data_IF_198966775292
#
_entry.id   IF_198966775292
#
_cell.length_a   1.000
_cell.length_b   1.000
_cell.length_c   1.000
_cell.angle_alpha   90.00
_cell.angle_beta   90.00
_cell.angle_gamma   90.00
#
_symmetry.space_group_name_H-M   'P 1'
#
loop_
_entity.id
_entity.type
_entity.pdbx_description
1 polymer ?
#
# COMPACT_ATOMS: atom_id res chain seq x y z
N UNK A 1 -18.40 -22.84 32.12
CA UNK A 1 -17.23 -21.81 31.53
C UNK A 1 -17.84 -21.54 30.09
N UNK A 2 -18.64 -20.48 29.77
CA UNK A 2 -19.21 -20.22 28.54
C UNK A 2 -18.29 -19.60 27.85
N UNK A 3 -17.63 -20.12 26.98
CA UNK A 3 -17.06 -19.61 25.94
C UNK A 3 -17.87 -18.55 25.54
N UNK A 4 -16.98 -17.13 25.61
CA UNK A 4 -17.29 -15.76 24.71
C UNK A 4 -17.03 -15.78 23.53
N UNK A 5 -18.54 -14.81 22.99
CA UNK A 5 -18.57 -14.53 21.71
C UNK A 5 -18.26 -15.41 20.16
N UNK A 6 -19.11 -16.38 20.03
CA UNK A 6 -18.99 -16.97 18.65
C UNK A 6 -20.13 -15.05 18.12
N UNK A 7 -19.44 -14.40 17.82
CA UNK A 7 -20.16 -13.09 17.08
C UNK A 7 -20.66 -13.86 15.81
N UNK A 8 -21.90 -14.02 15.81
CA UNK A 8 -22.60 -14.21 14.17
C UNK A 8 -22.60 -13.38 13.69
N UNK A 9 -21.59 -12.73 12.83
CA UNK A 9 -21.63 -11.63 12.38
C UNK A 9 -21.88 -12.10 10.76
N UNK A 10 -22.85 -11.92 10.33
CA UNK A 10 -23.95 -12.31 9.26
C UNK A 10 -23.66 -11.42 8.02
N UNK A 11 -23.23 -9.72 8.34
CA UNK A 11 -22.76 -9.18 6.95
C UNK A 11 -21.77 -8.31 7.25
N UNK A 12 -20.68 -7.92 6.82
CA UNK A 12 -19.49 -7.21 6.66
C UNK A 12 -19.75 -6.49 5.39
N UNK A 13 -19.51 -5.25 5.46
CA UNK A 13 -19.55 -3.86 4.42
C UNK A 13 -18.18 -3.67 4.43
N UNK A 14 -17.49 -3.49 3.40
CA UNK A 14 -16.04 -3.15 2.81
C UNK A 14 -16.45 -2.12 2.02
N UNK A 15 -15.70 -0.55 2.45
CA UNK A 15 -15.71 0.45 1.89
C UNK A 15 -14.54 0.99 1.42
N UNK A 16 -14.20 1.01 -0.20
CA UNK A 16 -13.52 1.09 -1.14
C UNK A 16 -12.71 -0.67 -1.87
N UNK A 17 -12.72 -0.30 -2.76
CA UNK A 17 -12.24 -1.52 -3.70
C UNK A 17 -11.05 -1.35 -4.33
N UNK A 18 -10.07 -0.73 -3.19
CA UNK A 18 -8.55 -0.91 -3.49
C UNK A 18 -8.10 -2.29 -2.94
N UNK A 19 -6.65 -2.31 -2.92
CA UNK A 19 -6.46 -3.62 -2.75
C UNK A 19 -6.73 -4.21 -0.91
N UNK A 20 -6.78 -3.39 -0.75
CA UNK A 20 -6.55 -3.47 0.91
C UNK A 20 -7.53 -3.78 1.14
N UNK A 21 -9.34 -3.17 0.79
CA UNK A 21 -10.59 -3.65 0.70
C UNK A 21 -10.84 -4.84 0.00
N UNK A 22 -10.07 -5.39 -1.37
CA UNK A 22 -9.93 -6.57 -1.99
C UNK A 22 -9.31 -7.92 -1.11
N UNK A 23 -8.22 -7.34 -0.44
CA UNK A 23 -7.84 -8.45 0.50
C UNK A 23 -8.67 -8.99 1.37
N UNK A 24 -9.13 -7.57 2.68
CA UNK A 24 -10.24 -8.36 3.46
C UNK A 24 -11.66 -8.81 2.79
N UNK A 25 -11.97 -8.55 1.46
CA UNK A 25 -12.93 -9.60 1.48
C UNK A 25 -12.62 -10.81 0.72
N UNK A 26 -11.68 -11.00 0.53
CA UNK A 26 -10.84 -12.13 -0.19
C UNK A 26 -10.51 -13.03 1.17
N UNK A 27 -9.88 -12.34 2.68
CA UNK A 27 -9.95 -13.64 3.75
C UNK A 27 -10.95 -13.32 4.59
N UNK A 28 -12.16 -12.59 3.97
CA UNK A 28 -13.46 -12.81 5.24
C UNK A 28 -14.32 -13.93 4.22
N UNK A 29 -14.39 -13.78 3.06
CA UNK A 29 -15.02 -14.99 2.12
C UNK A 29 -14.43 -16.44 2.43
N UNK A 30 -13.01 -16.33 2.78
CA UNK A 30 -11.99 -17.69 2.63
C UNK A 30 -12.59 -18.05 4.34
N UNK A 31 -13.19 -17.18 5.38
CA UNK A 31 -13.37 -17.74 6.48
C UNK A 31 -14.72 -18.12 6.66
N UNK A 32 -15.79 -18.01 5.20
CA UNK A 32 -17.06 -18.51 5.50
C UNK A 32 -17.82 -17.65 5.60
N UNK A 33 -17.34 -16.00 5.65
CA UNK A 33 -18.39 -14.90 6.46
C UNK A 33 -19.43 -14.84 5.40
N UNK A 34 -21.18 -15.30 6.03
CA UNK A 34 -22.06 -15.41 5.02
C UNK A 34 -22.05 -14.71 4.41
N UNK A 35 -22.30 -12.87 4.28
CA UNK A 35 -22.42 -11.45 3.38
C UNK A 35 -21.02 -10.96 3.52
N UNK A 36 -20.64 -10.94 2.69
CA UNK A 36 -19.61 -10.08 2.28
C UNK A 36 -19.58 -9.00 0.92
N UNK A 37 -20.08 -7.88 1.12
CA UNK A 37 -20.39 -6.66 0.13
C UNK A 37 -19.16 -5.89 0.54
N UNK A 38 -18.91 -5.74 -0.70
CA UNK A 38 -17.73 -4.64 -0.75
C UNK A 38 -17.85 -3.56 -2.18
N UNK A 39 -18.10 -2.12 -1.60
CA UNK A 39 -18.46 -1.03 -2.40
C UNK A 39 -17.67 -0.17 -2.71
N UNK A 40 -17.86 0.46 -4.22
CA UNK A 40 -16.06 0.74 -4.41
C UNK A 40 -17.01 2.32 -5.47
N UNK A 41 -16.75 3.25 -5.51
CA UNK A 41 -17.28 4.22 -5.69
C UNK A 41 -16.97 4.66 -7.51
N UNK A 42 -15.62 4.50 -7.63
CA UNK A 42 -15.70 4.25 -9.54
C UNK A 42 -15.98 2.44 -9.84
N UNK A 43 -14.23 1.65 -10.07
CA UNK A 43 -14.10 0.55 -10.90
C UNK A 43 -13.45 0.10 -9.90
N UNK A 44 -13.22 -0.60 -9.63
CA UNK A 44 -12.09 -1.85 -8.65
C UNK A 44 -10.56 -1.92 -8.97
N UNK A 45 -9.66 -0.94 -7.98
CA UNK A 45 -8.41 -0.55 -8.39
C UNK A 45 -8.73 1.02 -8.90
N UNK A 46 -9.46 1.26 -9.27
CA UNK A 46 -9.29 3.18 -9.73
C UNK A 46 -9.04 4.21 -8.99
N UNK A 47 -8.49 3.76 -7.75
CA UNK A 47 -7.58 4.93 -6.52
C UNK A 47 -6.43 4.81 -7.07
N UNK A 48 -5.71 4.04 -5.45
CA UNK A 48 -3.99 4.37 -5.60
C UNK A 48 -3.36 3.13 -6.08
N UNK A 49 -4.07 2.32 -5.94
CA UNK A 49 -3.88 0.55 -5.95
C UNK A 49 -3.35 0.76 -7.80
N UNK A 50 -4.01 0.70 -8.89
CA UNK A 50 -3.56 0.86 -10.19
C UNK A 50 -2.53 1.64 -10.27
N UNK A 51 -2.34 2.50 -9.23
CA UNK A 51 -0.99 3.39 -9.64
C UNK A 51 0.54 3.29 -8.59
N UNK A 52 0.27 2.30 -7.81
CA UNK A 52 1.42 1.78 -7.80
C UNK A 52 2.11 1.37 -8.12
N UNK A 53 3.66 0.79 -7.51
CA UNK A 53 4.95 0.67 -8.00
C UNK A 53 5.16 -0.77 -7.99
N UNK A 54 3.66 -1.56 -7.34
CA UNK A 54 4.04 -2.88 -6.78
C UNK A 54 5.03 -3.65 -5.97
N UNK A 55 6.16 -2.61 -5.93
CA UNK A 55 7.61 -3.31 -4.95
C UNK A 55 7.43 -3.42 -3.86
N UNK A 56 7.71 -4.74 -2.89
CA UNK A 56 7.61 -5.51 -2.26
C UNK A 56 8.76 -6.22 -1.72
N UNK A 57 8.94 -5.38 -0.36
CA UNK A 57 10.12 -6.22 0.59
C UNK A 57 9.97 -5.82 2.40
N UNK A 58 10.34 -6.40 2.80
CA UNK A 58 10.17 -6.75 4.30
C UNK A 58 11.16 -5.96 5.49
N UNK A 59 12.61 -5.15 4.49
CA UNK A 59 13.26 -4.30 4.84
C UNK A 59 12.64 -3.20 5.17
N UNK A 60 11.83 -3.18 6.53
CA UNK A 60 11.14 -1.67 7.22
C UNK A 60 12.00 -1.34 8.37
N UNK A 61 11.69 -0.14 9.11
CA UNK A 61 12.03 0.71 10.00
C UNK A 61 11.67 0.05 11.37
N UNK A 62 10.17 -0.67 11.21
CA UNK A 62 9.89 -1.15 12.77
C UNK A 62 9.48 -2.74 12.81
N UNK A 63 9.51 -2.76 14.16
CA UNK A 63 9.70 -4.65 14.43
C UNK A 63 7.78 -4.91 13.78
N UNK A 64 6.94 -4.09 13.84
CA UNK A 64 5.75 -4.62 13.70
C UNK A 64 5.95 -4.45 12.11
N UNK A 65 6.19 -3.37 11.39
CA UNK A 65 6.47 -3.43 10.00
C UNK A 65 7.25 -4.44 9.45
N UNK A 66 8.08 -4.49 9.93
CA UNK A 66 8.76 -6.17 9.45
C UNK A 66 8.33 -7.21 9.52
N UNK A 67 7.50 -7.38 10.69
CA UNK A 67 6.75 -9.06 11.07
C UNK A 67 5.53 -8.81 10.13
N UNK A 68 4.80 -8.14 9.64
CA UNK A 68 3.94 -7.11 8.88
C UNK A 68 4.27 -7.95 7.15
N UNK A 69 4.91 -7.30 7.19
CA UNK A 69 5.71 -7.05 5.49
C UNK A 69 6.38 -8.59 4.94
N UNK A 70 6.84 -9.41 6.21
CA UNK A 70 7.39 -10.71 5.86
C UNK A 70 6.24 -11.54 5.94
N UNK A 71 4.64 -11.42 6.78
CA UNK A 71 4.00 -12.14 6.68
C UNK A 71 2.86 -12.04 5.33
N UNK A 72 3.03 -10.72 4.91
CA UNK A 72 2.52 -10.20 3.58
C UNK A 72 3.38 -10.74 2.56
N UNK A 73 4.50 -11.01 2.57
CA UNK A 73 5.23 -11.99 1.29
C UNK A 73 5.04 -13.41 1.33
N UNK A 74 5.19 -13.84 2.35
CA UNK A 74 4.52 -15.26 2.25
C UNK A 74 2.88 -15.35 1.59
N UNK A 75 1.81 -14.28 2.10
CA UNK A 75 0.61 -14.43 1.88
C UNK A 75 0.79 -13.96 0.32
N UNK A 76 1.34 -13.26 -0.13
CA UNK A 76 1.44 -12.83 -1.63
C UNK A 76 1.86 -14.28 -2.74
N UNK A 77 2.72 -14.89 -2.06
CA UNK A 77 3.18 -16.68 -2.85
C UNK A 77 2.25 -17.28 -2.72
N UNK A 78 0.86 -17.53 -1.30
CA UNK A 78 0.41 -18.47 -1.38
C UNK A 78 -0.64 -17.99 -2.19
N UNK A 79 -1.31 -16.51 -2.00
CA UNK A 79 -2.69 -16.00 -3.43
C UNK A 79 -1.75 -16.29 -4.94
N UNK A 80 -0.72 -15.87 -4.84
CA UNK A 80 -0.31 -16.15 -6.25
C UNK A 80 -0.83 -17.81 -6.64
N UNK A 81 -0.67 -18.55 -6.11
CA UNK A 81 -1.15 -19.63 -6.46
C UNK A 81 -2.57 -20.11 -6.67
N UNK A 82 -2.99 -19.20 -5.87
CA UNK A 82 -4.47 -19.21 -6.27
C UNK A 82 -5.16 -18.23 -7.30
N UNK A 83 -4.82 -17.50 -7.13
CA UNK A 83 -4.59 -16.12 -8.36
C UNK A 83 -4.15 -16.77 -10.06
N UNK A 84 -3.60 -17.78 -10.15
CA UNK A 84 -2.66 -18.41 -11.24
C UNK A 84 -3.80 -18.77 -12.66
N UNK A 85 -4.82 -19.17 -11.88
CA UNK A 85 -5.85 -19.79 -12.76
C UNK A 85 -6.62 -17.87 -13.70
N UNK A 86 -6.60 -16.72 -13.28
CA UNK A 86 -6.77 -15.77 -13.47
C UNK A 86 -5.64 -14.60 -14.00
N UNK A 87 -4.63 -15.30 -14.38
CA UNK A 87 -3.51 -15.13 -14.97
C UNK A 87 -2.38 -13.86 -14.65
N UNK A 88 -2.59 -14.08 -12.67
CA UNK A 88 -1.45 -13.27 -11.99
C UNK A 88 -0.27 -14.53 -11.26
N UNK A 89 0.85 -13.96 -11.17
CA UNK A 89 2.15 -14.17 -10.67
C UNK A 89 3.09 -13.53 -10.14
N UNK A 90 2.80 -13.46 -8.50
CA UNK A 90 3.89 -12.86 -7.94
C UNK A 90 5.54 -12.96 -8.55
N UNK A 91 6.08 -11.92 -8.57
CA UNK A 91 7.46 -11.59 -9.64
C UNK A 91 8.45 -12.29 -8.12
N UNK A 92 8.89 -12.93 -7.83
CA UNK A 92 9.61 -12.90 -6.65
C UNK A 92 11.64 -13.29 -7.06
N UNK A 93 11.66 -11.68 -7.46
CA UNK A 93 12.91 -11.16 -7.99
C UNK A 93 14.27 -10.67 -7.45
N UNK A 94 13.33 -10.66 -5.97
CA UNK A 94 14.12 -9.79 -5.14
C UNK A 94 14.06 -8.36 -5.10
N UNK A 95 14.42 -7.42 -3.86
CA UNK A 95 14.36 -6.09 -3.80
C UNK A 95 15.63 -5.21 -3.26
N UNK A 96 16.11 -4.88 -4.04
CA UNK A 96 17.64 -4.07 -3.82
C UNK A 96 17.29 -2.83 -3.21
N UNK A 97 17.30 -2.78 -1.84
CA UNK A 97 17.55 -0.97 -1.92
C UNK A 97 19.02 -0.47 -1.57
N UNK A 98 19.47 0.98 -2.70
CA UNK A 98 20.75 1.74 -2.14
C UNK A 98 20.12 2.64 -1.76
N UNK A 99 21.22 2.81 -0.90
CA UNK A 99 22.10 3.82 0.33
C UNK A 99 23.39 4.37 -0.73
N UNK A 100 23.36 5.92 0.26
CA UNK A 100 24.64 6.47 0.22
C UNK A 100 25.28 6.08 1.29
N UNK A 101 26.23 6.52 1.42
CA UNK A 101 27.38 6.31 2.91
C UNK A 101 26.48 6.75 4.09
N UNK A 102 25.78 7.97 3.91
CA UNK A 102 25.93 8.83 5.06
C UNK A 102 23.78 8.04 5.25
N UNK A 103 23.20 7.37 4.06
CA UNK A 103 21.64 7.37 4.46
C UNK A 103 22.52 5.60 5.19
N UNK A 104 23.39 5.17 4.94
CA UNK A 104 23.93 3.69 5.82
C UNK A 104 23.81 3.85 6.23
N UNK A 105 24.35 4.80 7.19
CA UNK A 105 24.78 4.78 8.21
C UNK A 105 23.62 4.72 9.69
N UNK A 106 22.38 5.00 9.05
CA UNK A 106 21.02 5.16 9.67
C UNK A 106 20.26 3.59 9.60
N UNK A 107 20.68 3.05 8.32
CA UNK A 107 19.52 1.55 7.57
C UNK A 107 20.89 0.65 8.31
N UNK A 108 21.76 0.54 8.83
CA UNK A 108 22.62 -0.64 9.61
C UNK A 108 22.61 -0.51 10.72
N UNK A 109 22.13 0.43 11.36
CA UNK A 109 21.31 0.04 12.96
C UNK A 109 20.34 -1.07 12.62
N UNK A 110 19.72 -0.98 11.80
CA UNK A 110 18.53 -1.58 11.82
C UNK A 110 18.92 -3.39 11.34
N UNK A 111 19.94 -3.66 10.95
CA UNK A 111 20.52 -5.28 10.91
C UNK A 111 20.19 -5.95 11.69
N UNK A 112 20.53 -5.78 13.40
CA UNK A 112 20.37 -6.40 13.96
C UNK A 112 18.61 -6.46 14.27
N UNK A 113 17.73 -6.07 14.05
CA UNK A 113 16.53 -5.92 14.16
C UNK A 113 15.97 -6.93 13.07
N UNK A 114 16.54 -7.29 11.56
CA UNK A 114 16.35 -7.83 10.52
C UNK A 114 16.62 -9.49 11.37
N UNK A 115 17.28 -9.46 12.28
CA UNK A 115 18.18 -10.96 12.45
C UNK A 115 16.94 -11.21 13.63
N UNK A 116 17.06 -10.25 14.38
CA UNK A 116 16.03 -10.54 15.51
C UNK A 116 14.44 -11.40 14.89
N UNK A 117 14.16 -10.40 13.92
CA UNK A 117 12.50 -10.76 12.83
C UNK A 117 13.22 -12.09 12.31
N UNK A 118 14.00 -12.88 11.86
CA UNK A 118 14.70 -13.70 10.82
C UNK A 118 14.16 -13.29 9.65
N UNK A 119 14.48 -12.31 9.06
CA UNK A 119 14.06 -11.48 7.86
C UNK A 119 16.27 -11.61 7.34
N UNK A 120 16.01 -12.33 6.46
CA UNK A 120 17.38 -12.57 5.29
C UNK A 120 17.54 -11.44 5.16
N UNK A 121 18.74 -11.13 4.11
CA UNK A 121 19.17 -9.80 3.96
C UNK A 121 20.96 -10.30 3.49
N UNK A 122 20.98 -9.50 2.60
CA UNK A 122 22.94 -9.78 1.57
C UNK A 122 23.29 -7.88 1.51
N UNK A 123 24.27 -7.75 2.31
CA UNK A 123 24.93 -5.99 1.91
C UNK A 123 26.04 -6.52 0.71
N UNK A 124 25.61 -5.82 -0.06
CA UNK A 124 26.41 -5.76 -1.20
C UNK A 124 27.17 -4.63 -1.60
N UNK A 125 28.42 -4.01 -1.99
CA UNK A 125 28.96 -3.38 -2.88
C UNK A 125 28.74 -2.93 -4.04
N UNK A 126 28.79 -1.90 -4.56
CA UNK A 126 28.71 -1.28 -5.82
C UNK A 126 29.42 -2.28 -7.00
N UNK A 127 30.69 -2.50 -6.66
CA UNK A 127 31.00 -3.50 -7.70
C UNK A 127 30.26 -4.69 -7.61
N UNK A 128 30.03 -5.48 -6.59
CA UNK A 128 29.33 -6.66 -6.74
C UNK A 128 27.84 -6.37 -6.83
N UNK A 129 27.22 -5.52 -6.98
CA UNK A 129 25.94 -5.28 -7.74
C UNK A 129 25.97 -5.23 -9.27
N UNK A 130 26.47 -3.98 -9.83
CA UNK A 130 27.23 -4.29 -11.13
C UNK A 130 27.68 -5.89 -11.28
N UNK A 131 28.20 -6.82 -10.67
CA UNK A 131 28.70 -8.21 -11.12
C UNK A 131 27.50 -9.02 -11.37
N UNK A 132 26.70 -8.65 -10.21
CA UNK A 132 25.16 -9.30 -10.63
C UNK A 132 24.16 -8.35 -11.31
N UNK A 133 24.26 -7.65 -11.09
CA UNK A 133 23.03 -6.79 -12.38
C UNK A 133 23.53 -5.99 -13.23
N UNK A 134 24.70 -6.53 -14.31
CA UNK A 134 25.34 -5.63 -15.40
C UNK A 134 24.94 -4.41 -15.53
N UNK A 135 23.22 -4.79 -16.03
CA UNK A 135 22.20 -3.54 -16.35
C UNK A 135 22.43 -2.03 -15.35
N UNK A 136 23.04 -2.58 -13.74
CA UNK A 136 22.84 -1.41 -12.80
C UNK A 136 24.29 -0.83 -13.12
N UNK A 137 24.46 0.22 -13.02
CA UNK A 137 25.24 1.34 -12.48
C UNK A 137 25.56 2.34 -11.08
N UNK A 138 25.30 1.98 -10.34
CA UNK A 138 25.66 2.24 -9.11
C UNK A 138 26.84 3.39 -8.99
N UNK A 139 27.48 4.17 -8.73
CA UNK A 139 28.37 5.13 -8.19
C UNK A 139 29.17 3.96 -6.95
N UNK A 140 30.61 4.27 -7.09
CA UNK A 140 31.39 3.13 -6.32
C UNK A 140 31.15 3.21 -4.75
N UNK A 141 30.47 4.45 -4.29
CA UNK A 141 30.22 4.39 -2.98
C UNK A 141 29.07 3.93 -2.46
N UNK A 142 28.63 3.42 -3.63
CA UNK A 142 26.69 2.95 -3.18
C UNK A 142 26.63 1.87 -2.37
N UNK A 143 26.01 1.49 -1.14
CA UNK A 143 26.12 0.06 -0.68
C UNK A 143 24.22 -0.42 -0.91
N UNK A 144 24.54 -1.20 -1.42
CA UNK A 144 22.95 -2.46 -1.34
C UNK A 144 22.93 -3.52 -0.22
N UNK A 145 21.79 -3.04 0.12
CA UNK A 145 20.92 -4.10 0.40
C UNK A 145 19.70 -5.13 -0.33
N UNK A 146 20.14 -6.13 -0.27
CA UNK A 146 19.02 -6.76 -1.02
C UNK A 146 18.48 -7.67 -0.21
N UNK A 147 17.23 -7.67 -0.38
CA UNK A 147 15.97 -9.11 0.02
C UNK A 147 15.85 -9.74 -0.52
N UNK A 148 16.38 -11.03 -0.34
CA UNK A 148 16.22 -12.09 -1.13
C UNK A 148 14.64 -12.68 -1.38
N UNK A 149 14.03 -12.39 -0.25
CA UNK A 149 12.75 -12.90 -0.29
C UNK A 149 11.33 -11.67 -1.16
N UNK A 150 12.12 -10.77 -1.38
CA UNK A 150 11.43 -9.48 -2.02
C UNK A 150 11.09 -9.81 -3.78
N UNK A 151 10.19 -8.81 -3.89
CA UNK A 151 10.07 -8.74 -5.49
C UNK A 151 8.83 -7.81 -6.10
N UNK A 152 7.99 -8.05 -7.07
CA UNK A 152 6.99 -7.17 -7.36
C UNK A 152 5.67 -7.82 -7.67
N UNK A 153 4.80 -6.68 -7.36
CA UNK A 153 3.47 -7.57 -8.20
C UNK A 153 2.80 -6.72 -9.42
N UNK A 154 2.76 -6.84 -10.48
CA UNK A 154 1.92 -6.60 -11.42
C UNK A 154 0.38 -6.07 -10.79
N UNK A 155 0.19 -4.31 -10.43
CA UNK A 155 -0.64 -3.93 -10.46
C UNK A 155 -2.24 -4.13 -11.26
N UNK A 156 -1.79 -3.77 -12.86
CA UNK A 156 -2.65 -4.47 -13.69
C UNK A 156 -3.29 -6.28 -13.84
N UNK A 157 -2.20 -6.73 -13.37
CA UNK A 157 -2.70 -8.61 -13.23
C UNK A 157 -3.37 -8.96 -11.99
N UNK A 158 -2.69 -8.30 -10.60
CA UNK A 158 -3.12 -8.65 -9.23
C UNK A 158 -4.41 -8.13 -9.33
N UNK A 159 -5.15 -6.76 -9.39
CA UNK A 159 -5.94 -6.15 -8.97
C UNK A 159 -7.58 -7.16 -9.50
N UNK A 160 -7.31 -7.64 -10.87
CA UNK A 160 -8.69 -7.85 -11.50
C UNK A 160 -8.19 -9.37 -11.33
N UNK A 161 -7.08 -9.87 -11.01
CA UNK A 161 -7.18 -11.68 -10.85
C UNK A 161 -7.85 -11.89 -9.51
N UNK A 162 -7.18 -10.45 -8.43
CA UNK A 162 -7.80 -10.95 -6.60
C UNK A 162 -9.38 -10.52 -6.72
N UNK A 163 -10.08 -9.71 -7.90
CA UNK A 163 -11.23 -9.82 -8.06
C UNK A 163 -12.48 -10.77 -8.34
N UNK A 164 -11.83 -10.80 -9.19
CA UNK A 164 -12.36 -12.49 -10.10
C UNK A 164 -12.91 -13.29 -9.01
N UNK A 165 -11.44 -13.69 -8.07
CA UNK A 165 -11.42 -14.25 -7.31
C UNK A 165 -12.36 -14.65 -6.17
N UNK A 166 -12.43 -13.03 -5.42
CA UNK A 166 -13.43 -12.55 -4.36
C UNK A 166 -14.77 -13.20 -5.10
N UNK A 167 -15.36 -12.67 -6.26
CA UNK A 167 -16.64 -12.56 -6.93
C UNK A 167 -16.79 -14.43 -7.00
N UNK A 168 -15.34 -15.41 -6.88
CA UNK A 168 -15.60 -16.55 -7.16
C UNK A 168 -16.02 -17.33 -5.76
N UNK A 169 -15.30 -16.74 -4.94
CA UNK A 169 -15.70 -16.87 -3.41
C UNK A 169 -17.55 -16.55 -2.76
N UNK A 170 -18.19 -15.95 -3.79
CA UNK A 170 -19.34 -15.18 -2.93
C UNK A 170 -19.32 -13.71 -2.18
N UNK A 171 -18.43 -13.05 -2.74
CA UNK A 171 -18.33 -11.50 -2.13
C UNK A 171 -19.09 -10.81 -3.28
N UNK A 172 -20.03 -10.05 -3.03
CA UNK A 172 -21.01 -9.03 -3.61
C UNK A 172 -19.95 -8.05 -3.99
N UNK A 173 -19.62 -7.68 -4.86
CA UNK A 173 -18.43 -6.45 -5.34
C UNK A 173 -19.40 -5.50 -5.94
N UNK A 174 -19.89 -4.58 -5.71
CA UNK A 174 -20.66 -3.09 -6.80
C UNK A 174 -19.83 -2.07 -6.97
N UNK A 175 -19.68 -2.14 -8.04
CA UNK A 175 -18.95 -0.71 -8.56
C UNK A 175 -19.13 0.37 -8.88
N UNK A 176 -19.55 1.38 -8.76
CA UNK A 176 -20.07 2.86 -9.25
C UNK A 176 -20.78 3.36 -8.07
N UNK A 177 -20.89 2.78 -6.67
CA UNK A 177 -21.60 2.76 -5.18
C UNK A 177 -20.90 3.96 -4.38
N UNK A 178 -21.16 5.24 -4.28
CA UNK A 178 -20.40 6.23 -3.35
C UNK A 178 -21.15 6.13 -2.05
N UNK A 179 -20.59 5.72 -1.15
CA UNK A 179 -20.48 5.60 0.42
C UNK A 179 -20.45 7.31 1.18
N UNK A 180 -21.42 7.47 1.44
CA UNK A 180 -21.26 9.03 1.90
C UNK A 180 -21.30 9.01 3.78
N UNK A 181 -22.02 7.96 4.46
CA UNK A 181 -21.72 8.16 5.62
C UNK A 181 -21.18 6.95 6.44
N UNK A 182 -21.25 6.72 7.52
CA UNK A 182 -21.66 6.16 8.18
C UNK A 182 -22.65 5.60 9.60
N UNK A 183 -23.31 4.95 9.52
CA UNK A 183 -24.66 4.83 10.14
C UNK A 183 -24.37 4.31 11.77
N UNK A 184 -24.22 5.21 12.60
CA UNK A 184 -24.00 5.05 14.16
C UNK A 184 -24.93 5.52 14.86
N UNK A 185 -25.57 4.51 16.02
CA UNK A 185 -26.08 3.93 16.86
C UNK A 185 -25.54 3.97 18.40
N UNK A 186 -25.66 4.85 19.63
CA UNK A 186 -25.36 4.51 20.59
C UNK A 186 -23.68 3.70 20.87
N UNK A 187 -23.09 4.31 19.86
CA UNK A 187 -21.19 4.14 19.33
C UNK A 187 -21.47 2.35 18.69
N UNK A 188 -22.66 2.18 18.15
CA UNK A 188 -22.07 0.99 17.64
C UNK A 188 -22.43 1.03 15.83
N UNK A 189 -21.85 0.85 15.10
CA UNK A 189 -22.08 1.20 13.70
C UNK A 189 -23.24 0.23 13.34
N UNK A 190 -23.86 0.82 12.69
CA UNK A 190 -25.50 0.08 12.06
C UNK A 190 -25.34 -0.28 10.60
N UNK A 191 -24.87 -0.01 10.05
CA UNK A 191 -24.60 0.09 8.35
C UNK A 191 -24.05 1.05 8.01
N UNK A 192 -24.12 1.66 6.81
CA UNK A 192 -23.69 2.95 5.83
C UNK A 192 -24.65 3.60 5.52
N UNK A 193 -24.66 4.57 4.44
CA UNK A 193 -25.49 5.46 3.46
C UNK A 193 -24.60 5.06 2.29
N UNK A 194 -25.33 4.66 0.93
CA UNK A 194 -24.90 4.87 -0.37
C UNK A 194 -25.42 5.11 -1.18
N UNK A 195 -25.32 6.03 -1.90
CA UNK A 195 -25.91 6.75 -2.89
C UNK A 195 -27.68 7.29 -2.63
N UNK A 196 -27.37 7.42 -1.29
CA UNK A 196 -28.55 7.34 -0.41
C UNK A 196 -29.44 6.99 0.15
N UNK A 197 -29.26 5.79 -0.32
CA UNK A 197 -30.03 4.80 0.35
C UNK A 197 -28.97 3.75 1.81
N UNK A 198 -29.92 3.44 2.55
CA UNK A 198 -29.24 2.65 3.60
C UNK A 198 -28.90 1.18 3.54
N UNK A 199 -27.96 0.72 3.90
CA UNK A 199 -26.80 -0.64 4.10
C UNK A 199 -27.20 -1.12 4.68
N UNK A 200 -27.72 -2.39 5.93
CA UNK A 200 -27.39 -2.50 7.12
C UNK A 200 -26.26 -3.52 7.24
N UNK A 201 -25.36 -3.31 7.98
CA UNK A 201 -24.06 -4.19 8.44
C UNK A 201 -23.48 -4.63 9.87
N UNK A 202 -23.27 -5.52 10.29
CA UNK A 202 -23.01 -5.74 11.95
C UNK A 202 -21.96 -5.22 11.65
N UNK A 203 -20.85 -4.95 10.98
CA UNK A 203 -19.74 -4.45 10.51
C UNK A 203 -18.95 -3.64 9.30
N UNK A 204 -18.31 -2.71 9.53
CA UNK A 204 -17.67 -1.75 8.48
C UNK A 204 -16.49 -1.74 8.95
N UNK A 205 -15.49 -2.42 7.17
CA UNK A 205 -14.30 -1.95 7.19
C UNK A 205 -14.13 -0.78 6.22
N UNK A 206 -13.49 0.04 6.78
CA UNK A 206 -13.28 1.74 5.71
C UNK A 206 -12.01 1.43 5.24
N UNK A 207 -11.67 1.45 3.61
CA UNK A 207 -10.67 0.96 2.95
C UNK A 207 -10.27 2.02 1.79
N UNK A 208 -11.14 3.96 2.56
CA UNK A 208 -11.45 4.44 1.10
C UNK A 208 -10.14 5.53 0.86
N UNK A 209 -9.13 5.07 1.75
CA UNK A 209 -7.44 5.90 1.58
C UNK A 209 -7.60 7.55 1.60
N UNK A 210 -7.59 7.95 0.52
CA UNK A 210 -7.58 9.38 0.98
C UNK A 210 -8.76 10.34 1.71
N UNK A 211 -10.40 9.24 0.91
CA UNK A 211 -11.62 9.85 1.09
C UNK A 211 -11.93 9.30 2.81
N UNK A 212 -10.54 8.75 3.61
CA UNK A 212 -11.39 8.13 5.05
C UNK A 212 -11.29 9.18 6.02
N UNK A 213 -11.14 10.11 5.99
CA UNK A 213 -11.24 11.54 6.39
C UNK A 213 -12.42 12.11 6.75
N UNK A 214 -13.18 12.20 5.71
CA UNK A 214 -14.48 12.84 4.51
C UNK A 214 -15.55 12.06 5.45
N UNK A 215 -15.12 10.41 5.12
CA UNK A 215 -16.31 9.39 5.72
C UNK A 215 -16.12 9.40 7.66
N UNK A 216 -14.98 9.68 7.90
CA UNK A 216 -14.90 9.53 9.52
C UNK A 216 -15.78 10.76 10.48
N UNK A 217 -15.61 11.49 9.38
CA UNK A 217 -16.66 12.99 9.55
C UNK A 217 -17.80 12.62 10.51
N UNK A 218 -18.63 11.59 9.99
CA UNK A 218 -19.85 11.28 10.53
C UNK A 218 -19.44 10.57 11.92
N UNK A 219 -18.51 10.03 12.55
CA UNK A 219 -17.91 9.85 13.71
C UNK A 219 -17.58 10.70 14.62
N UNK A 220 -16.97 11.88 13.89
CA UNK A 220 -16.40 12.78 14.64
C UNK A 220 -14.71 12.67 14.67
N UNK A 221 -13.95 11.64 14.35
CA UNK A 221 -12.69 11.52 14.39
C UNK A 221 -12.23 11.93 12.74
N UNK A 222 -11.44 12.27 12.90
CA UNK A 222 -9.96 12.57 12.31
C UNK A 222 -8.68 12.26 12.31
N UNK A 223 -8.51 11.64 11.29
CA UNK A 223 -7.09 11.21 11.70
C UNK A 223 -5.50 11.99 10.90
N UNK A 224 -4.91 12.07 11.58
CA UNK A 224 -3.36 12.69 11.27
C UNK A 224 -3.02 12.09 10.21
N UNK A 225 -3.83 12.17 8.96
CA UNK A 225 -3.43 11.96 7.46
C UNK A 225 -3.37 12.63 6.56
N UNK A 226 -1.76 13.22 5.69
CA UNK A 226 -1.91 13.66 4.14
C UNK A 226 -1.84 12.93 3.19
N UNK A 227 -2.55 13.87 2.13
CA UNK A 227 -2.27 12.53 0.67
C UNK A 227 -1.18 13.83 -0.24
N UNK A 228 -0.39 13.34 -1.22
CA UNK A 228 0.76 14.18 -2.22
C UNK A 228 0.01 13.00 -3.34
N UNK A 229 0.28 14.22 -4.46
CA UNK A 229 0.39 13.43 -5.58
C UNK A 229 1.52 12.85 -5.67
N UNK A 230 1.50 11.75 -6.58
CA UNK A 230 2.76 10.38 -6.46
C UNK A 230 2.35 10.15 -8.74
N UNK A 231 3.36 9.91 -8.72
CA UNK A 231 3.56 9.24 -10.50
C UNK A 231 4.61 8.03 -10.82
N UNK A 232 4.15 7.55 -12.03
CA UNK A 232 5.00 6.11 -12.32
C UNK A 232 5.15 6.26 -13.56
N UNK A 233 5.74 5.91 -14.20
CA UNK A 233 6.03 5.65 -15.59
C UNK A 233 6.41 3.89 -16.12
N UNK A 234 5.70 3.81 -17.24
CA UNK A 234 6.18 2.80 -17.96
C UNK A 234 6.97 2.77 -19.09
N UNK A 235 8.15 2.22 -19.80
CA UNK A 235 9.16 2.83 -20.65
C UNK A 235 8.61 1.84 -21.59
N UNK A 236 9.26 2.16 -23.09
CA UNK A 236 9.07 1.87 -24.27
C UNK A 236 9.76 -0.02 -23.95
N UNK A 237 9.22 -0.86 -25.26
CA UNK A 237 9.68 -2.14 -24.68
C UNK A 237 11.72 -1.75 -25.14
N UNK A 238 12.22 -2.59 -24.35
CA UNK A 238 13.45 -2.70 -24.57
C UNK A 238 13.80 -3.88 -25.28
N UNK A 239 15.11 -3.72 -25.72
CA UNK A 239 15.54 -5.14 -26.63
C UNK A 239 15.67 -6.00 -26.36
N UNK A 240 15.55 -6.47 -24.97
CA UNK A 240 15.54 -7.78 -23.97
C UNK A 240 14.96 -7.51 -22.92
N UNK A 241 14.33 -8.26 -22.45
CA UNK A 241 13.57 -8.45 -21.42
C UNK A 241 15.05 -8.09 -19.88
N UNK A 242 14.40 -7.11 -19.01
CA UNK A 242 15.62 -6.80 -18.04
C UNK A 242 15.23 -7.87 -17.14
N UNK A 243 17.04 -8.27 -16.98
CA UNK A 243 17.04 -9.51 -15.65
C UNK A 243 17.10 -8.67 -14.26
N UNK A 244 16.37 -8.11 -13.78
CA UNK A 244 16.52 -6.75 -12.42
C UNK A 244 15.68 -7.58 -11.54
N UNK A 245 16.31 -7.24 -10.19
CA UNK A 245 15.67 -7.42 -9.05
C UNK A 245 14.37 -5.93 -8.89
N UNK A 246 13.77 -5.97 -7.93
CA UNK A 246 13.02 -4.51 -7.67
C UNK A 246 14.24 -3.62 -7.12
N UNK A 247 14.07 -2.29 -7.29
CA UNK A 247 14.73 -1.38 -7.24
C UNK A 247 14.44 0.04 -6.48
N UNK A 248 15.10 0.14 -5.54
CA UNK A 248 14.43 1.42 -4.52
C UNK A 248 15.82 2.42 -4.66
N UNK A 249 15.90 3.19 -4.86
CA UNK A 249 17.51 3.58 -5.56
C UNK A 249 17.43 4.96 -4.59
N UNK A 250 17.23 5.40 -3.19
CA UNK A 250 17.21 5.99 -2.28
C UNK A 250 17.33 7.67 -2.82
N UNK A 251 19.19 7.84 -2.83
CA UNK A 251 19.74 8.55 -2.88
C UNK A 251 19.23 9.09 -4.12
N UNK A 252 18.90 9.02 -5.15
CA UNK A 252 18.58 9.60 -6.18
C UNK A 252 16.93 9.62 -6.26
N UNK A 253 16.11 9.15 -4.98
CA UNK A 253 14.85 9.72 -4.91
C UNK A 253 13.97 8.70 -6.64
N UNK A 254 14.54 7.73 -6.84
CA UNK A 254 14.32 6.83 -7.87
C UNK A 254 13.68 5.12 -6.98
N UNK A 255 12.66 4.57 -7.87
CA UNK A 255 12.57 3.03 -7.64
C UNK A 255 12.32 2.71 -9.16
N UNK A 256 12.95 0.96 -9.54
CA UNK A 256 12.34 0.78 -10.58
C UNK A 256 12.45 -0.72 -10.67
N UNK A 257 11.43 -1.70 -11.42
CA UNK A 257 11.26 -2.79 -11.55
C UNK A 257 11.15 -3.15 -13.05
N UNK A 258 11.26 -4.76 -13.21
CA UNK A 258 10.58 -5.27 -14.59
C UNK A 258 9.47 -4.92 -14.62
N UNK A 259 8.98 -4.85 -15.70
CA UNK A 259 7.12 -4.78 -15.77
C UNK A 259 7.30 -5.51 -17.49
N UNK A 260 5.90 -5.90 -17.52
CA UNK A 260 5.51 -7.00 -18.69
C UNK A 260 5.60 -6.24 -20.20
N UNK A 261 6.23 -7.17 -20.87
CA UNK A 261 6.24 -6.51 -22.21
C UNK A 261 7.69 -6.04 -22.44
N UNK A 262 8.78 -6.63 -21.53
CA UNK A 262 10.22 -6.18 -22.13
C UNK A 262 10.71 -4.69 -21.24
N UNK A 263 8.92 -3.99 -20.43
CA UNK A 263 9.67 -2.61 -20.51
C UNK A 263 10.25 -3.04 -18.69
N UNK A 264 10.04 -1.68 -18.41
CA UNK A 264 10.63 -0.94 -16.94
C UNK A 264 9.07 0.02 -16.44
N UNK A 265 9.07 -0.45 -15.00
CA UNK A 265 8.46 0.80 -14.57
C UNK A 265 9.35 1.42 -13.73
N UNK A 266 9.25 2.67 -13.95
CA UNK A 266 10.01 3.80 -12.98
C UNK A 266 9.24 5.36 -12.35
N UNK A 267 9.42 5.15 -11.17
CA UNK A 267 8.99 6.03 -10.18
C UNK A 267 9.81 6.85 -9.68
N UNK A 268 9.48 7.64 -8.93
CA UNK A 268 10.30 8.55 -7.97
C UNK A 268 9.16 9.39 -7.62
N UNK A 269 10.11 9.83 -6.28
CA UNK A 269 9.72 10.84 -5.03
C UNK A 269 9.81 12.53 -5.54
N UNK A 270 9.00 13.38 -5.48
CA UNK A 270 9.53 14.51 -5.84
C UNK A 270 9.20 15.24 -4.34
N UNK A 271 10.58 15.83 -3.98
CA UNK A 271 10.88 16.90 -2.53
C UNK A 271 9.67 18.08 -2.86
N UNK A 272 9.18 18.18 -1.79
CA UNK A 272 8.48 19.51 -1.49
C UNK A 272 7.38 20.02 -2.41
N UNK A 273 6.41 18.80 -2.79
CA UNK A 273 5.44 18.43 -2.92
C UNK A 273 4.41 18.96 -1.82
N UNK A 274 3.27 19.51 -2.34
CA UNK A 274 2.54 20.62 -1.22
C UNK A 274 1.24 19.19 -1.64
N UNK A 275 0.60 19.45 -0.14
CA UNK A 275 -0.45 18.06 0.18
C UNK A 275 -1.88 18.71 -0.56
N UNK A 276 -2.37 17.58 -1.15
CA UNK A 276 -3.47 17.58 -1.72
C UNK A 276 -4.52 17.38 -1.20
N UNK A 277 -5.50 18.22 -0.94
CA UNK A 277 -6.45 18.08 0.24
C UNK A 277 -7.42 17.05 -0.23
N UNK A 278 -8.45 17.11 0.83
CA UNK A 278 -9.46 15.75 1.12
C UNK A 278 -9.79 15.94 -0.13
N UNK A 279 -9.94 14.82 -0.82
CA UNK A 279 -11.15 15.06 -2.28
C UNK A 279 -12.32 15.33 -1.84
N UNK A 280 -13.06 15.56 -3.06
CA UNK A 280 -14.77 15.45 -2.87
C UNK A 280 -15.04 14.07 -3.36
N UNK A 281 -16.08 13.58 -3.17
CA UNK A 281 -16.83 12.11 -3.95
C UNK A 281 -16.44 11.94 -5.01
N UNK A 282 -17.00 13.39 -5.63
CA UNK A 282 -16.72 13.05 -7.32
C UNK A 282 -15.32 12.97 -7.87
N UNK A 283 -14.42 13.36 -7.13
CA UNK A 283 -13.22 13.64 -7.44
C UNK A 283 -12.61 12.11 -8.07
N UNK A 284 -11.99 12.05 -9.28
CA UNK A 284 -11.42 10.81 -10.07
C UNK A 284 -9.82 11.55 -10.03
N UNK A 285 -9.11 10.09 -9.62
CA UNK A 285 -7.48 10.68 -9.97
C UNK A 285 -6.87 10.19 -11.37
N UNK A 286 -8.01 10.35 -12.43
CA UNK A 286 -7.16 10.92 -13.16
C UNK A 286 -7.50 12.35 -13.67
N UNK A 287 -7.78 12.64 -12.67
CA UNK A 287 -8.03 14.53 -12.72
C UNK A 287 -6.50 14.87 -12.42
N UNK A 288 -5.37 14.28 -12.02
CA UNK A 288 -4.47 13.90 -11.52
C UNK A 288 -3.58 14.41 -12.50
N UNK A 289 -2.47 15.17 -11.95
CA UNK A 289 -1.46 15.65 -13.40
C UNK A 289 0.08 15.72 -12.59
N UNK A 290 0.74 15.13 -13.19
CA UNK A 290 2.02 14.92 -12.22
C UNK A 290 2.49 16.54 -12.67
N UNK A 291 3.53 17.10 -12.22
CA UNK A 291 4.24 18.48 -12.08
C UNK A 291 5.67 18.51 -13.21
N UNK A 292 4.86 19.18 -14.08
CA UNK A 292 5.77 20.06 -14.89
C UNK A 292 7.38 19.88 -14.73
N UNK A 293 7.66 19.02 -16.16
CA UNK A 293 9.63 18.38 -16.39
C UNK A 293 9.59 17.59 -15.15
N UNK A 294 8.42 16.66 -14.50
CA UNK A 294 9.28 15.85 -13.73
C UNK A 294 9.25 14.68 -14.46
N UNK A 295 8.74 14.01 -15.46
CA UNK A 295 9.21 12.97 -16.40
C UNK A 295 10.74 12.70 -17.02
N UNK A 296 10.91 14.06 -17.57
CA UNK A 296 12.53 14.30 -18.20
C UNK A 296 13.77 14.80 -16.77
N UNK A 297 12.97 14.76 -15.49
CA UNK A 297 14.15 15.05 -14.71
C UNK A 297 14.13 13.62 -14.00
N UNK A 298 13.47 12.80 -13.74
CA UNK A 298 13.15 11.28 -13.45
C UNK A 298 14.03 10.66 -14.71
N UNK A 299 13.83 10.56 -15.57
CA UNK A 299 14.50 9.61 -16.09
C UNK A 299 15.91 10.10 -16.55
N UNK A 300 16.25 11.14 -16.37
CA UNK A 300 17.83 11.53 -16.12
C UNK A 300 18.64 11.15 -14.75
N UNK A 301 17.78 10.61 -13.47
CA UNK A 301 17.98 10.52 -12.18
C UNK A 301 18.17 8.59 -13.21
N UNK A 302 17.03 8.04 -13.28
CA UNK A 302 16.63 6.97 -13.10
C UNK A 302 18.08 6.02 -14.67
N UNK A 303 18.17 7.09 -15.80
CA UNK A 303 19.50 6.64 -16.08
C UNK A 303 20.74 6.69 -16.05
N UNK A 304 20.89 7.46 -15.15
CA UNK A 304 22.35 7.19 -14.29
C UNK A 304 22.70 5.98 -13.65
N UNK A 305 21.44 5.47 -13.13
CA UNK A 305 21.34 4.09 -12.18
C UNK A 305 21.43 3.03 -13.02
N UNK A 306 20.41 3.64 -14.72
CA UNK A 306 20.20 2.16 -15.21
C UNK A 306 20.45 3.07 -16.84
N UNK A 307 21.57 2.88 -17.59
CA UNK A 307 21.93 3.86 -18.78
C UNK A 307 21.26 3.34 -19.86
N UNK A 308 20.88 1.95 -19.79
CA UNK A 308 19.85 1.47 -21.05
C UNK A 308 18.43 1.87 -21.34
N UNK A 309 18.28 3.02 -20.11
CA UNK A 309 16.66 4.05 -20.37
C UNK A 309 17.20 4.97 -21.65
N UNK A 310 18.36 4.78 -21.94
CA UNK A 310 18.65 6.53 -22.93
C UNK A 310 17.62 6.52 -24.04
N UNK A 311 17.21 4.52 -24.08
CA UNK A 311 17.15 3.83 -25.44
C UNK A 311 15.57 3.32 -25.58
N UNK A 312 14.66 3.79 -24.24
CA UNK A 312 13.25 3.00 -23.85
C UNK A 312 12.92 4.66 -22.74
N UNK A 313 12.45 5.83 -23.78
CA UNK A 313 11.63 6.64 -23.59
C UNK A 313 10.32 6.20 -22.93
N UNK A 314 9.85 7.13 -21.83
CA UNK A 314 8.66 6.73 -20.83
C UNK A 314 7.20 6.78 -21.88
N UNK A 315 6.39 5.97 -22.24
CA UNK A 315 5.46 5.99 -22.86
C UNK A 315 4.07 5.92 -21.96
N UNK A 316 3.93 5.55 -20.82
CA UNK A 316 2.61 5.34 -20.15
C UNK A 316 3.00 6.36 -18.91
N UNK A 317 1.99 7.25 -18.42
CA UNK A 317 2.23 7.97 -17.42
C UNK A 317 0.93 7.11 -16.57
N UNK A 318 1.24 6.97 -15.07
CA UNK A 318 -0.28 6.99 -14.03
C UNK A 318 0.39 7.85 -12.77
N UNK A 319 -0.95 8.55 -12.65
CA UNK A 319 -0.95 9.53 -11.53
C UNK A 319 -1.64 9.14 -10.30
N UNK A 320 -1.50 9.19 -9.33
CA UNK A 320 -2.43 9.01 -8.16
C UNK A 320 -1.90 9.47 -6.98
N UNK A 321 -3.01 9.83 -5.80
CA UNK A 321 -2.32 9.91 -4.35
C UNK A 321 -1.64 8.56 -3.51
N UNK A 322 -0.63 9.18 -2.57
CA UNK A 322 -0.09 8.70 -1.50
C UNK A 322 -0.47 9.31 -0.63
N UNK A 323 -1.59 8.62 0.69
CA UNK A 323 -1.67 8.85 1.99
C UNK A 323 -0.68 8.27 2.93
N UNK A 324 -0.22 9.46 3.93
CA UNK A 324 0.67 9.11 5.01
C UNK A 324 -0.02 9.53 6.02
N UNK A 325 0.41 8.81 7.30
CA UNK A 325 0.04 9.14 8.61
C UNK A 325 1.18 10.11 9.15
N UNK A 326 0.84 10.89 10.45
CA UNK A 326 1.87 11.75 11.09
C UNK A 326 3.42 10.73 11.08
N UNK A 327 3.46 9.61 11.20
CA UNK A 327 4.33 8.81 11.81
C UNK A 327 5.07 8.28 10.53
N UNK A 328 3.57 8.11 9.79
CA UNK A 328 4.71 7.20 8.38
C UNK A 328 4.55 5.50 8.56
N UNK A 329 3.63 5.39 9.65
CA UNK A 329 2.97 3.77 9.71
C UNK A 329 1.86 3.65 9.67
N UNK A 330 1.43 2.77 9.21
CA UNK A 330 -0.05 2.19 8.42
C UNK A 330 -1.06 2.90 9.39
N UNK A 331 -2.18 3.19 9.61
CA UNK A 331 -3.38 3.37 10.25
C UNK A 331 -4.35 1.97 9.92
N UNK A 332 -4.63 1.29 11.08
CA UNK A 332 -4.90 -0.15 10.82
C UNK A 332 -6.19 -0.85 12.19
N UNK A 333 -6.57 -1.34 12.10
CA UNK A 333 -7.62 -1.79 13.42
C UNK A 333 -8.80 -1.20 13.80
N UNK A 334 -9.54 -1.38 14.69
CA UNK A 334 -11.00 -1.39 15.08
C UNK A 334 -11.04 0.53 15.93
N UNK A 335 -11.31 1.42 15.43
CA UNK A 335 -12.09 2.93 15.79
C UNK A 335 -12.70 2.52 17.31
N UNK A 336 -11.94 3.40 17.94
CA UNK A 336 -12.12 3.67 19.67
C UNK A 336 -13.96 4.09 19.77
N UNK A 337 -14.05 3.84 20.31
CA UNK A 337 -15.37 4.45 20.65
C UNK A 337 -16.94 4.51 19.45
N UNK A 338 -16.43 3.13 18.48
CA UNK A 338 -17.11 2.72 17.54
C UNK A 338 -16.90 1.56 17.34
N UNK A 339 -18.24 0.49 18.22
CA UNK A 339 -17.98 -0.55 18.21
C UNK A 339 -18.26 -1.48 16.65
N UNK A 340 -18.20 -2.34 15.95
CA UNK A 340 -17.86 -2.67 14.46
C UNK A 340 -17.61 -1.83 13.06
N UNK A 341 -16.66 -1.21 13.60
CA UNK A 341 -15.90 0.09 12.98
C UNK A 341 -14.53 -0.42 12.61
N UNK A 342 -13.81 -0.81 11.51
CA UNK A 342 -12.61 -1.33 11.46
C UNK A 342 -11.89 -0.22 10.46
N UNK A 343 -10.57 0.49 10.69
CA UNK A 343 -10.03 0.94 9.71
C UNK A 343 -9.02 0.37 9.02
N UNK A 344 -8.45 1.00 7.56
CA UNK A 344 -7.69 0.02 6.70
C UNK A 344 -6.64 1.20 5.97
N UNK A 345 -5.82 2.21 6.26
CA UNK A 345 -5.82 3.65 5.82
C UNK A 345 -4.18 4.31 5.78
N UNK A 346 -3.80 4.81 5.17
CA UNK A 346 -2.32 6.01 4.68
C UNK A 346 -1.24 5.34 4.99
N UNK A 347 -1.30 3.74 4.39
CA UNK A 347 -0.45 3.04 4.24
C UNK A 347 0.78 3.39 3.54
N UNK A 348 0.93 4.57 3.37
CA UNK A 348 2.15 5.61 2.09
C UNK A 348 2.18 4.78 1.27
N UNK A 349 3.61 4.71 0.54
CA UNK A 349 4.46 3.84 -0.84
C UNK A 349 3.90 2.59 -0.57
N UNK A 350 3.73 2.05 0.70
CA UNK A 350 3.39 0.60 0.93
C UNK A 350 2.13 0.03 0.81
N UNK A 351 1.37 0.47 0.66
CA UNK A 351 -0.12 -0.30 0.66
C UNK A 351 -0.04 -1.45 -0.39
N UNK A 352 0.26 -1.46 -1.38
CA UNK A 352 0.45 -2.39 -2.21
C UNK A 352 1.01 -3.82 -1.73
N UNK A 353 2.13 -3.66 -0.94
CA UNK A 353 2.78 -4.53 -0.55
C UNK A 353 2.56 -4.95 1.13
N UNK A 354 1.61 -4.29 1.62
CA UNK A 354 0.85 -4.40 2.82
C UNK A 354 -0.45 -4.90 2.33
N UNK A 355 -1.32 -5.19 1.40
CA UNK A 355 -2.30 -5.44 0.99
C UNK A 355 -2.71 -6.99 1.72
N UNK A 356 -1.83 -7.92 1.13
CA UNK A 356 -2.51 -9.13 1.94
C UNK A 356 -2.36 -9.49 3.30
N UNK A 357 -1.57 -8.91 4.13
CA UNK A 357 -1.37 -8.97 5.27
C UNK A 357 -2.30 -8.00 6.21
N UNK A 358 -2.62 -7.33 5.82
CA UNK A 358 -3.51 -5.96 6.25
C UNK A 358 -4.98 -6.59 5.61
N UNK A 359 -5.43 -7.12 4.49
CA UNK A 359 -6.86 -7.82 4.63
C UNK A 359 -7.08 -8.41 5.62
N UNK A 360 -5.67 -9.61 5.81
CA UNK A 360 -5.84 -10.80 7.17
C UNK A 360 -6.27 -10.37 8.31
N UNK A 361 -5.28 -9.02 8.99
CA UNK A 361 -5.59 -9.23 9.83
C UNK A 361 -7.03 -8.37 10.00
N UNK A 362 -7.12 -7.02 9.12
CA UNK A 362 -8.27 -6.60 9.27
C UNK A 362 -9.88 -7.99 9.37
N UNK A 363 -9.81 -9.05 8.91
CA UNK A 363 -10.70 -9.87 8.41
C UNK A 363 -10.53 -10.77 10.14
N UNK A 364 -9.38 -11.28 10.43
CA UNK A 364 -8.68 -11.47 12.26
C UNK A 364 -10.18 -10.67 13.04
N UNK A 365 -9.54 -9.22 13.41
CA UNK A 365 -10.41 -8.69 13.74
C UNK A 365 -12.01 -8.23 13.58
N UNK A 366 -12.35 -8.77 12.47
CA UNK A 366 -13.98 -8.58 12.07
C UNK A 366 -14.45 -10.16 12.91
N UNK A 367 -13.80 -11.30 12.63
CA UNK A 367 -14.21 -12.97 12.97
C UNK A 367 -13.83 -12.90 14.13
N UNK A 368 -12.36 -12.60 15.17
CA UNK A 368 -12.46 -13.08 15.94
C UNK A 368 -12.04 -11.85 17.55
N UNK A 369 -12.16 -10.81 16.78
CA UNK A 369 -11.96 -9.87 17.48
C UNK A 369 -10.45 -8.90 18.00
N UNK A 370 -9.78 -10.03 17.68
CA UNK A 370 -7.84 -10.00 18.11
C UNK A 370 -7.06 -10.25 16.93
N UNK A 371 -6.05 -10.03 16.44
CA UNK A 371 -4.89 -10.25 15.56
C UNK A 371 -3.83 -11.33 16.18
N UNK A 372 -3.77 -11.83 15.09
CA UNK A 372 -1.86 -12.97 14.80
C UNK A 372 -1.34 -12.73 15.15
N UNK A 373 -1.08 -10.66 14.79
CA UNK A 373 0.19 -10.09 15.21
C UNK A 373 -0.05 -8.66 15.93
N UNK A 374 0.89 -8.28 16.92
CA UNK A 374 0.62 -7.12 18.09
C UNK A 374 0.56 -6.27 16.95
N UNK A 375 -0.76 -5.60 16.67
CA UNK A 375 -1.03 -4.39 15.93
C UNK A 375 -0.76 -3.17 16.42
N UNK A 376 -0.61 -2.68 17.91
CA UNK A 376 -1.11 -1.89 18.54
C UNK A 376 -0.39 -0.53 18.11
N UNK A 377 1.04 -0.22 17.07
CA UNK A 377 1.61 0.25 16.24
C UNK A 377 1.00 0.50 15.31
N UNK A 378 0.09 0.05 15.20
CA UNK A 378 -0.96 0.70 13.80
C UNK A 378 -2.66 1.29 14.02
N UNK A 379 -2.20 1.09 15.69
CA UNK A 379 -4.35 1.72 15.94
C UNK A 379 -4.13 2.96 15.77
N UNK A 380 -5.08 3.94 15.56
CA UNK A 380 -5.24 5.49 15.69
C UNK A 380 -5.20 5.88 16.74
N UNK A 381 -4.99 5.42 17.93
CA UNK A 381 -5.47 5.73 19.20
C UNK A 381 -3.73 6.00 19.44
N UNK A 382 -2.61 5.87 18.65
CA UNK A 382 -1.31 6.02 19.42
C UNK A 382 -0.90 7.15 19.21
N UNK A 383 -1.80 8.24 18.02
CA UNK A 383 -1.60 9.50 18.29
C UNK A 383 -1.78 10.42 19.32
N UNK A 384 -1.30 11.35 19.60
CA UNK A 384 -1.51 12.30 20.83
C UNK A 384 -2.25 13.44 20.32
N UNK A 385 -3.67 13.65 20.51
CA UNK A 385 -4.67 14.92 20.22
C UNK A 385 -4.28 15.87 20.33
N UNK A 386 -3.74 16.82 20.70
CA UNK A 386 -2.59 18.08 20.50
C UNK A 386 -2.02 17.89 19.08
N UNK A 387 -1.01 16.58 19.29
CA UNK A 387 -0.23 16.68 17.80
C UNK A 387 -0.70 16.58 16.77
N UNK A 388 -1.68 15.60 16.49
CA UNK A 388 -2.87 15.21 15.54
C UNK A 388 -3.33 16.35 15.62
N UNK A 389 -3.54 17.33 16.25
CA UNK A 389 -4.57 18.31 15.82
C UNK A 389 -3.74 19.72 15.32
N UNK A 390 -2.51 19.84 15.96
CA UNK A 390 -1.21 20.71 14.56
C UNK A 390 -1.02 20.49 13.57
N UNK A 391 -0.65 18.90 13.45
CA UNK A 391 -0.55 18.42 12.11
C UNK A 391 -1.42 18.39 11.21
N UNK A 392 -2.55 18.51 11.24
CA UNK A 392 -3.85 18.21 10.69
C UNK A 392 -4.15 19.52 10.09
N UNK A 393 -4.04 20.37 10.93
CA UNK A 393 -3.88 22.10 10.42
C UNK A 393 -2.88 22.86 9.89
N UNK A 394 -1.65 22.28 10.14
CA UNK A 394 -0.22 22.69 9.12
C UNK A 394 -0.79 21.82 7.42
N UNK A 395 -0.49 22.98 6.89
CA UNK A 395 -0.22 22.80 5.45
C UNK A 395 1.43 22.57 4.84
N UNK A 396 1.71 21.09 4.68
CA UNK A 396 3.20 20.38 4.66
C UNK A 396 3.42 20.22 3.18
N UNK A 397 4.81 19.89 2.67
CA UNK A 397 5.41 19.54 1.80
C UNK A 397 5.54 17.81 2.45
N UNK A 398 5.69 17.33 1.30
CA UNK A 398 5.42 16.01 1.33
C UNK A 398 7.01 15.44 2.14
N UNK A 399 8.09 16.18 2.28
CA UNK A 399 8.96 15.96 3.08
C UNK A 399 8.75 16.30 4.51
N UNK A 400 7.86 16.73 5.01
CA UNK A 400 8.00 17.72 6.29
C UNK A 400 6.61 17.06 6.92
N UNK A 401 5.72 16.10 5.75
CA UNK A 401 4.43 15.16 6.24
C UNK A 401 5.06 13.75 7.34
N UNK A 402 5.83 13.19 7.05
CA UNK A 402 6.42 11.90 8.03
C UNK A 402 8.00 12.39 8.37
N UNK A 403 8.05 11.31 9.47
CA UNK A 403 9.60 11.35 9.99
C UNK A 403 10.21 10.13 9.37
N UNK A 404 9.82 9.18 8.56
CA UNK A 404 10.75 8.24 8.54
C UNK A 404 10.01 8.02 6.58
N UNK A 405 11.31 7.60 6.00
CA UNK A 405 11.01 7.44 4.91
C UNK A 405 11.57 5.88 4.49
N UNK A 406 11.34 5.30 3.35
CA UNK A 406 11.69 3.65 3.27
C UNK A 406 13.35 3.46 2.88
#
# INVERSE_FOLDING_TARGET
MTNANDMNVSTIVIVGGGVIGLSSAYHLARRGVPRVVLLEKDTVGAGASSRAGGIITAQLWSKTGIEARKLSLRLFQEISEELRPYGYRFQAVGCLNLFSPADWCEREKLLPLYRECGLPYETLAAAEIRQRWPLLAPADDIIGLFDPLGGYSEPDDYIPALAQHCRALGVDIREGVTVTDFVVERGRVMGIRADGEFLAADQVICCAHSWTNRLLAAVGLQLPMKSFVHQRYLTAPLAKAPALPAVNANPAGVYLRPAKGDRLLVGGETANRLEQENPAYGFGMDDLRAPAGFSARLRGKAQALLPALAQAPFQVERVGLIAFSMDGEPILGAVSGVSGLLLGTAFHSGGFAYNPVAGKLLADLATEGETTLDITAFSHDRFKPAEASVYRKSRLRQNQAFSRRH
#
